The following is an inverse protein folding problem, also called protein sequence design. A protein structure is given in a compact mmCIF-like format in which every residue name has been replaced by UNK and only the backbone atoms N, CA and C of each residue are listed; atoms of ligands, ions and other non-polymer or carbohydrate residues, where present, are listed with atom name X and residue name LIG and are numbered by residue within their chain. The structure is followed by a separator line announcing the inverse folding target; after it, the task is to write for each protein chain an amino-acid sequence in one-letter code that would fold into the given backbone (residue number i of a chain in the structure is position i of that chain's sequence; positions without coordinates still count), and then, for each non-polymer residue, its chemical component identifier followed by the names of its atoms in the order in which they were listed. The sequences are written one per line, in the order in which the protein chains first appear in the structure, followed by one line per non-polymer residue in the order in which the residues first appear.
data_IF_639477419107
#
_entry.id   IF_639477419107
#
_cell.length_a   1.000
_cell.length_b   1.000
_cell.length_c   1.000
_cell.angle_alpha   90.00
_cell.angle_beta   90.00
_cell.angle_gamma   90.00
#
_symmetry.space_group_name_H-M   'P 1'
#
loop_
_entity.id
_entity.type
_entity.pdbx_description
1 polymer ?
#
# COMPACT_ATOMS: atom_id res chain seq x y z
N UNK A 1 14.67 -8.64 0.41
CA UNK A 1 13.11 -8.08 0.13
C UNK A 1 13.38 -6.70 -0.81
N UNK A 2 13.90 -6.19 -0.81
CA UNK A 2 13.80 -4.47 -1.37
C UNK A 2 14.29 -4.83 -2.90
N UNK A 3 15.10 -5.92 -3.42
CA UNK A 3 16.01 -6.03 -4.63
C UNK A 3 14.97 -7.01 -4.99
N UNK A 4 14.14 -7.76 -4.38
CA UNK A 4 12.94 -8.52 -5.43
C UNK A 4 11.60 -7.62 -5.68
N UNK A 5 11.93 -6.68 -4.88
CA UNK A 5 10.31 -5.68 -4.86
C UNK A 5 11.00 -4.60 -6.40
N UNK A 6 11.88 -4.16 -6.38
CA UNK A 6 12.76 -3.63 -7.68
C UNK A 6 12.75 -4.32 -8.88
N UNK A 7 13.25 -5.76 -8.57
CA UNK A 7 12.66 -6.63 -10.07
C UNK A 7 11.99 -6.41 -10.51
N UNK A 8 10.68 -6.60 -10.02
CA UNK A 8 9.05 -6.86 -10.16
C UNK A 8 8.55 -5.44 -10.78
N UNK A 9 9.23 -4.35 -10.01
CA UNK A 9 8.65 -3.15 -10.90
C UNK A 9 9.36 -2.78 -11.99
N UNK A 10 10.56 -3.06 -12.16
CA UNK A 10 11.57 -2.90 -13.25
C UNK A 10 11.00 -3.61 -14.85
N UNK A 11 10.27 -4.74 -14.01
CA UNK A 11 9.09 -5.48 -14.81
C UNK A 11 7.53 -5.30 -15.21
N UNK A 12 7.45 -3.96 -14.77
CA UNK A 12 6.60 -3.55 -15.20
C UNK A 12 5.54 -3.86 -14.28
N UNK A 13 5.80 -4.86 -13.04
CA UNK A 13 5.25 -5.25 -12.42
C UNK A 13 4.51 -4.37 -11.00
N UNK A 14 3.53 -3.55 -10.76
CA UNK A 14 3.06 -2.69 -9.59
C UNK A 14 2.98 -3.50 -8.03
N UNK A 15 3.68 -3.58 -7.61
CA UNK A 15 3.60 -4.44 -6.03
C UNK A 15 2.25 -3.45 -5.26
N UNK A 16 1.63 -4.43 -4.60
CA UNK A 16 0.62 -3.67 -3.45
C UNK A 16 0.58 -4.29 -2.20
N UNK A 17 0.74 -3.80 -0.80
CA UNK A 17 1.09 -4.48 0.14
C UNK A 17 -0.49 -4.50 0.87
N UNK A 18 -0.89 -5.57 1.76
CA UNK A 18 -1.68 -5.54 2.29
C UNK A 18 -1.47 -6.31 3.43
N UNK A 19 -1.84 -5.51 4.83
CA UNK A 19 -1.64 -6.33 5.76
C UNK A 19 -2.18 -5.89 6.93
N UNK A 20 -2.63 -6.10 8.47
CA UNK A 20 -3.39 -6.19 9.66
C UNK A 20 -2.99 -5.22 10.03
N UNK A 21 -1.51 -5.05 9.59
CA UNK A 21 -0.94 -3.17 10.49
C UNK A 21 -1.30 -2.08 10.95
N UNK A 22 -1.21 -1.13 11.96
CA UNK A 22 -1.17 -0.20 12.02
C UNK A 22 -1.04 0.78 10.66
N UNK A 23 -1.40 1.63 9.84
CA UNK A 23 -1.80 2.55 8.89
C UNK A 23 0.11 2.91 8.71
N UNK A 24 0.78 3.55 10.13
CA UNK A 24 2.01 4.27 9.82
C UNK A 24 3.33 3.00 9.91
N UNK A 25 2.72 1.97 10.71
CA UNK A 25 3.60 0.57 10.47
C UNK A 25 3.89 0.30 9.35
N UNK A 26 2.64 0.00 8.20
CA UNK A 26 2.62 -0.79 6.87
C UNK A 26 3.28 0.38 6.02
N UNK A 27 2.85 2.20 6.52
CA UNK A 27 3.85 2.99 5.30
C UNK A 27 5.48 2.62 5.76
N UNK A 28 5.83 2.99 6.89
CA UNK A 28 7.05 2.89 7.37
C UNK A 28 7.84 1.81 6.83
N UNK A 29 7.02 0.61 6.78
CA UNK A 29 7.47 -0.61 6.33
C UNK A 29 7.40 -0.70 4.46
N UNK A 30 6.54 0.16 3.98
CA UNK A 30 6.57 -0.19 2.13
C UNK A 30 7.29 0.74 2.01
N UNK A 31 7.98 1.79 2.46
CA UNK A 31 9.07 2.61 2.19
C UNK A 31 10.47 2.24 2.33
N UNK A 32 10.37 1.64 3.43
CA UNK A 32 11.48 0.33 3.49
C UNK A 32 11.75 -0.32 2.51
N UNK A 33 10.96 -1.17 2.38
CA UNK A 33 10.93 -2.00 1.00
C UNK A 33 11.12 -1.75 -0.12
N UNK A 34 10.69 -0.38 -0.23
CA UNK A 34 10.95 0.20 -1.26
C UNK A 34 9.41 -0.04 -2.71
N UNK A 35 8.09 0.21 -1.75
CA UNK A 35 7.15 -0.65 -2.14
C UNK A 35 6.47 1.22 -2.80
N UNK A 36 6.70 1.71 -1.80
CA UNK A 36 6.39 3.52 -1.84
C UNK A 36 7.74 4.36 -1.89
N UNK A 37 7.87 5.32 -3.17
CA UNK A 37 9.25 6.38 -2.96
C UNK A 37 8.76 7.77 -2.05
N UNK A 38 9.35 8.21 -1.42
CA UNK A 38 9.20 8.97 -0.56
C UNK A 38 8.93 10.66 -2.10
N UNK A 39 7.74 11.27 -1.59
CA UNK A 39 7.79 12.38 -3.07
C UNK A 39 6.73 12.03 -3.87
N UNK A 40 6.41 10.96 -4.21
CA UNK A 40 5.43 10.56 -4.84
C UNK A 40 4.15 10.55 -4.41
N UNK A 41 3.26 10.28 -5.75
CA UNK A 41 2.19 10.40 -5.12
C UNK A 41 1.50 8.69 -4.71
N UNK A 42 1.01 8.56 -3.59
CA UNK A 42 0.56 6.99 -3.55
C UNK A 42 -0.40 7.10 -2.38
N UNK A 43 -1.61 6.21 -2.18
CA UNK A 43 -2.37 5.73 -1.43
C UNK A 43 -1.98 4.71 -0.06
N UNK A 44 -1.81 5.14 0.66
CA UNK A 44 -2.25 4.35 1.59
C UNK A 44 -3.93 5.00 2.58
N UNK A 45 -4.26 3.62 2.83
CA UNK A 45 -5.46 3.78 3.45
C UNK A 45 -5.65 2.47 4.57
N UNK A 46 -6.69 2.54 5.66
CA UNK A 46 -6.58 1.60 6.44
C UNK A 46 -7.41 1.50 5.82
N UNK A 47 -8.47 0.03 6.70
CA UNK A 47 -9.65 -1.09 6.58
C UNK A 47 -10.83 0.20 6.77
N UNK A 48 -11.19 0.97 7.66
CA UNK A 48 -12.11 1.69 8.01
C UNK A 48 -12.05 2.44 6.90
N UNK A 49 -11.46 3.53 6.43
CA UNK A 49 -11.21 3.89 5.22
C UNK A 49 -11.70 3.03 3.63
N UNK A 50 -11.26 2.07 3.70
CA UNK A 50 -11.09 1.27 2.44
C UNK A 50 -12.75 1.04 2.50
N UNK A 51 -13.55 0.74 3.48
CA UNK A 51 -14.63 -0.08 3.67
C UNK A 51 -15.84 1.47 3.35
N UNK A 52 -15.36 2.49 3.57
CA UNK A 52 -16.20 3.72 3.59
C UNK A 52 -16.21 4.16 2.15
N UNK A 53 -15.29 3.96 1.66
CA UNK A 53 -14.92 4.01 0.01
C UNK A 53 -16.14 2.77 -0.65
N UNK A 54 -15.55 1.82 -0.76
CA UNK A 54 -16.66 0.71 -1.84
C UNK A 54 -18.02 0.43 -0.66
N UNK A 55 -18.39 0.94 0.66
CA UNK A 55 -19.51 0.57 0.81
C UNK A 55 -21.02 1.80 0.28
N UNK A 56 -22.20 1.14 0.15
CA UNK A 56 -22.87 1.98 -0.32
C UNK A 56 -23.64 2.63 1.29
N UNK A 57 -24.70 3.15 1.00
CA UNK A 57 -25.38 4.02 2.42
C UNK A 57 -25.97 2.46 3.37
N UNK A 58 -26.45 1.30 2.94
CA UNK A 58 -26.37 -0.03 3.27
C UNK A 58 -25.28 -0.83 4.00
N UNK A 59 -23.87 -0.76 3.55
CA UNK A 59 -22.96 -1.04 3.80
C UNK A 59 -22.62 -2.08 3.02
N UNK A 60 -23.61 -2.07 1.57
CA UNK A 60 -23.06 -3.68 0.79
C UNK A 60 -21.94 -2.77 -0.45
#
# INVERSE_FOLDING_TARGET
VPDAIQKCQRAGITVRMVTGDNINTARAIAIKCGIIHPGEDFLCIDGKEFNRRIRNEKGE
#
